data_IF_559110680945
#
_entry.id   IF_559110680945
#
_cell.length_a   1.000
_cell.length_b   1.000
_cell.length_c   1.000
_cell.angle_alpha   90.00
_cell.angle_beta   90.00
_cell.angle_gamma   90.00
#
_symmetry.space_group_name_H-M   'P 1'
#
loop_
_entity.id
_entity.type
_entity.pdbx_description
1 polymer ?
2 polymer ?
3 non-polymer ?
4 water ?
#
# COMPACT_ATOMS: atom_id res chain seq x y z
N UNK A 17 -15.33 -29.00 5.02
CA UNK A 17 -15.65 -27.86 4.09
C UNK A 17 -17.16 -27.62 3.87
N UNK A 18 -17.59 -26.44 4.29
CA UNK A 18 -18.94 -25.98 4.03
C UNK A 18 -18.77 -24.63 3.38
N UNK A 19 -17.74 -24.56 2.55
CA UNK A 19 -17.35 -23.33 1.83
C UNK A 19 -17.84 -23.43 0.38
N UNK A 20 -18.47 -22.37 -0.11
CA UNK A 20 -18.84 -22.25 -1.50
C UNK A 20 -17.84 -21.27 -2.13
N UNK A 21 -17.24 -21.68 -3.25
CA UNK A 21 -16.09 -21.00 -3.81
C UNK A 21 -16.43 -20.38 -5.14
N UNK A 22 -16.45 -19.06 -5.16
CA UNK A 22 -16.75 -18.33 -6.36
C UNK A 22 -15.58 -17.48 -6.73
N UNK A 23 -15.56 -17.07 -7.97
CA UNK A 23 -14.62 -16.09 -8.43
C UNK A 23 -15.43 -15.03 -9.21
N UNK A 24 -14.94 -13.81 -9.19
CA UNK A 24 -15.34 -12.74 -10.06
C UNK A 24 -14.15 -12.37 -10.95
N UNK A 25 -14.41 -12.01 -12.19
CA UNK A 25 -13.33 -11.55 -13.02
C UNK A 25 -13.30 -10.03 -12.95
N UNK A 26 -12.11 -9.50 -12.72
CA UNK A 26 -11.89 -8.09 -12.52
C UNK A 26 -10.51 -7.72 -13.09
N UNK A 27 -10.27 -6.44 -13.35
CA UNK A 27 -8.92 -5.94 -13.47
C UNK A 27 -8.58 -5.36 -12.08
N UNK A 28 -7.32 -4.94 -11.87
CA UNK A 28 -6.91 -4.39 -10.57
C UNK A 28 -7.67 -3.15 -10.23
N UNK A 29 -7.89 -2.28 -11.22
CA UNK A 29 -8.61 -1.00 -11.03
C UNK A 29 -10.07 -1.14 -10.57
N UNK A 30 -10.67 -2.32 -10.78
CA UNK A 30 -12.06 -2.64 -10.42
C UNK A 30 -12.24 -3.29 -9.07
N UNK A 31 -11.11 -3.74 -8.50
CA UNK A 31 -11.12 -4.46 -7.24
C UNK A 31 -11.89 -3.76 -6.10
N UNK A 32 -11.60 -2.48 -5.85
CA UNK A 32 -12.27 -1.79 -4.73
C UNK A 32 -13.78 -1.65 -4.98
N UNK A 33 -14.11 -1.23 -6.22
CA UNK A 33 -15.48 -1.06 -6.68
C UNK A 33 -16.20 -2.40 -6.49
N UNK A 34 -15.52 -3.47 -6.81
CA UNK A 34 -16.04 -4.80 -6.70
C UNK A 34 -16.37 -5.18 -5.26
N UNK A 35 -15.37 -5.01 -4.36
CA UNK A 35 -15.46 -5.30 -2.90
C UNK A 35 -16.55 -4.47 -2.21
N UNK A 36 -16.56 -3.18 -2.51
CA UNK A 36 -17.59 -2.32 -1.97
C UNK A 36 -18.95 -2.93 -2.27
N UNK A 37 -19.13 -3.41 -3.49
CA UNK A 37 -20.41 -4.01 -3.92
C UNK A 37 -20.66 -5.29 -3.15
N UNK A 38 -19.61 -6.07 -2.94
CA UNK A 38 -19.74 -7.29 -2.12
C UNK A 38 -20.09 -6.88 -0.70
N UNK A 39 -19.48 -5.81 -0.19
CA UNK A 39 -19.82 -5.27 1.12
C UNK A 39 -21.28 -4.87 1.30
N UNK A 40 -21.95 -4.45 0.23
CA UNK A 40 -23.36 -4.06 0.26
C UNK A 40 -24.32 -5.25 0.14
N UNK A 41 -24.04 -6.11 -0.83
CA UNK A 41 -24.92 -7.19 -1.25
C UNK A 41 -24.83 -8.47 -0.40
N UNK A 42 -23.65 -8.83 0.10
CA UNK A 42 -23.55 -10.03 0.94
C UNK A 42 -24.04 -9.75 2.35
N UNK A 43 -24.59 -10.76 2.98
CA UNK A 43 -24.96 -10.66 4.33
C UNK A 43 -23.82 -11.14 5.27
N UNK A 44 -23.00 -10.17 5.68
CA UNK A 44 -21.73 -10.43 6.39
C UNK A 44 -21.88 -10.23 7.88
N UNK A 45 -21.45 -11.24 8.63
CA UNK A 45 -21.33 -11.15 10.06
C UNK A 45 -19.92 -10.59 10.35
N UNK A 46 -18.88 -11.34 9.90
CA UNK A 46 -17.52 -10.87 9.83
C UNK A 46 -16.89 -11.30 8.54
N UNK A 47 -15.97 -10.49 8.01
CA UNK A 47 -15.22 -10.91 6.83
C UNK A 47 -13.74 -10.85 7.06
N UNK A 48 -13.01 -11.67 6.32
CA UNK A 48 -11.55 -11.59 6.32
C UNK A 48 -11.21 -11.39 4.87
N UNK A 49 -10.27 -10.47 4.61
CA UNK A 49 -9.93 -10.08 3.26
C UNK A 49 -8.44 -10.22 3.02
N UNK A 50 -8.02 -11.08 2.08
CA UNK A 50 -6.59 -11.35 1.90
C UNK A 50 -6.01 -10.56 0.76
N UNK A 51 -4.91 -9.86 0.98
CA UNK A 51 -4.07 -9.34 -0.14
C UNK A 51 -2.65 -9.96 -0.13
N UNK A 52 -1.88 -9.65 -1.17
CA UNK A 52 -0.64 -10.36 -1.45
C UNK A 52 0.63 -9.65 -0.91
N UNK A 53 0.49 -8.43 -0.41
CA UNK A 53 1.64 -7.69 0.16
C UNK A 53 1.19 -6.81 1.33
N UNK A 54 2.08 -6.56 2.29
CA UNK A 54 1.70 -5.75 3.44
C UNK A 54 1.29 -4.34 3.01
N UNK A 55 2.06 -3.72 2.13
CA UNK A 55 1.65 -2.44 1.55
C UNK A 55 0.11 -2.44 1.17
N UNK A 56 -0.31 -3.41 0.34
CA UNK A 56 -1.69 -3.49 -0.16
C UNK A 56 -2.71 -3.71 0.98
N UNK A 57 -2.31 -4.47 1.99
CA UNK A 57 -3.15 -4.64 3.16
C UNK A 57 -3.46 -3.22 3.72
N UNK A 58 -2.43 -2.40 3.95
CA UNK A 58 -2.59 -1.04 4.51
C UNK A 58 -3.42 -0.14 3.65
N UNK A 59 -3.10 -0.06 2.36
CA UNK A 59 -3.87 0.73 1.42
C UNK A 59 -5.33 0.35 1.41
N UNK A 60 -5.64 -0.95 1.19
CA UNK A 60 -7.03 -1.46 1.22
C UNK A 60 -7.78 -1.15 2.52
N UNK A 61 -7.17 -1.42 3.67
CA UNK A 61 -7.80 -1.11 4.96
C UNK A 61 -8.21 0.37 5.06
N UNK A 62 -7.39 1.23 4.48
CA UNK A 62 -7.63 2.68 4.48
C UNK A 62 -8.75 2.96 3.52
N UNK A 63 -8.65 2.41 2.30
CA UNK A 63 -9.73 2.47 1.35
C UNK A 63 -11.04 2.04 2.00
N UNK A 64 -11.05 0.91 2.70
CA UNK A 64 -12.29 0.34 3.26
C UNK A 64 -12.86 1.33 4.25
N UNK A 65 -11.99 1.91 5.06
CA UNK A 65 -12.39 2.85 6.07
C UNK A 65 -12.88 4.15 5.49
N UNK A 66 -12.30 4.61 4.37
CA UNK A 66 -12.77 5.83 3.73
C UNK A 66 -14.14 5.67 3.08
N UNK A 67 -14.39 4.50 2.49
CA UNK A 67 -15.70 4.10 2.01
C UNK A 67 -16.77 3.95 3.09
N UNK A 68 -16.39 4.13 4.36
CA UNK A 68 -17.35 4.13 5.47
C UNK A 68 -17.48 2.83 6.26
N UNK A 69 -16.52 1.92 6.20
CA UNK A 69 -16.71 0.62 6.89
C UNK A 69 -15.71 0.40 8.01
N UNK A 70 -16.08 -0.36 9.03
CA UNK A 70 -15.11 -0.75 10.09
C UNK A 70 -14.04 -1.71 9.57
N UNK A 71 -12.84 -1.63 10.12
CA UNK A 71 -11.68 -2.28 9.54
C UNK A 71 -10.40 -2.38 10.39
N UNK A 72 -10.01 -3.61 10.74
CA UNK A 72 -8.67 -3.89 11.26
C UNK A 72 -7.75 -4.42 10.16
N UNK A 73 -6.47 -4.31 10.37
CA UNK A 73 -5.59 -5.02 9.50
C UNK A 73 -4.41 -5.62 10.25
N UNK A 74 -3.91 -6.75 9.75
CA UNK A 74 -2.66 -7.32 10.28
C UNK A 74 -1.80 -7.73 9.09
N UNK A 75 -0.48 -7.70 9.28
CA UNK A 75 0.44 -8.23 8.28
C UNK A 75 1.79 -8.68 8.89
N UNK A 76 2.78 -9.03 8.08
CA UNK A 76 4.03 -9.45 8.70
C UNK A 76 4.94 -8.31 9.22
N UNK A 77 4.72 -7.08 8.77
CA UNK A 77 5.67 -5.98 9.13
C UNK A 77 5.16 -5.21 10.35
N UNK A 78 4.94 -5.95 11.41
CA UNK A 78 4.31 -5.47 12.65
C UNK A 78 5.03 -6.26 13.68
N UNK A 79 4.98 -5.78 14.92
CA UNK A 79 5.47 -6.52 16.07
C UNK A 79 4.47 -7.60 16.38
N UNK A 80 4.92 -8.77 16.78
CA UNK A 80 3.96 -9.84 17.07
C UNK A 80 2.94 -9.51 18.18
N UNK A 81 3.36 -8.74 19.18
CA UNK A 81 2.52 -8.37 20.32
C UNK A 81 1.35 -7.55 19.80
N UNK A 82 1.62 -6.73 18.78
CA UNK A 82 0.64 -5.89 18.15
C UNK A 82 -0.26 -6.72 17.21
N UNK A 83 0.33 -7.56 16.36
CA UNK A 83 -0.47 -8.40 15.46
C UNK A 83 -1.45 -9.23 16.28
N UNK A 84 -0.94 -9.86 17.35
CA UNK A 84 -1.72 -10.79 18.18
C UNK A 84 -2.85 -10.10 18.92
N UNK A 85 -2.65 -8.87 19.36
CA UNK A 85 -3.72 -8.12 20.02
C UNK A 85 -4.87 -7.78 19.04
N UNK A 86 -4.51 -7.31 17.85
CA UNK A 86 -5.51 -7.01 16.82
C UNK A 86 -6.30 -8.29 16.44
N UNK A 87 -5.57 -9.38 16.31
CA UNK A 87 -6.21 -10.61 15.86
C UNK A 87 -7.19 -11.10 16.92
N UNK A 88 -6.80 -10.95 18.17
CA UNK A 88 -7.63 -11.27 19.32
C UNK A 88 -8.86 -10.37 19.41
N UNK A 89 -8.68 -9.06 19.16
CA UNK A 89 -9.82 -8.11 19.14
C UNK A 89 -10.83 -8.55 18.11
N UNK A 90 -10.35 -8.85 16.91
CA UNK A 90 -11.16 -9.34 15.83
C UNK A 90 -11.89 -10.61 16.16
N UNK A 91 -11.21 -11.59 16.74
CA UNK A 91 -11.82 -12.84 17.17
C UNK A 91 -12.98 -12.56 18.13
N UNK A 92 -12.82 -11.56 18.99
CA UNK A 92 -13.80 -11.20 20.02
C UNK A 92 -15.00 -10.36 19.51
N UNK A 93 -15.02 -10.06 18.21
CA UNK A 93 -16.13 -9.36 17.55
C UNK A 93 -16.05 -7.86 17.71
N UNK A 94 -14.84 -7.30 17.82
CA UNK A 94 -14.62 -5.88 18.06
C UNK A 94 -14.34 -5.12 16.77
N UNK A 95 -14.53 -5.81 15.64
CA UNK A 95 -14.56 -5.24 14.29
C UNK A 95 -15.29 -6.19 13.32
N UNK A 96 -15.78 -5.62 12.22
CA UNK A 96 -16.47 -6.36 11.20
C UNK A 96 -15.51 -7.00 10.15
N UNK A 97 -14.44 -6.28 9.76
CA UNK A 97 -13.59 -6.73 8.64
C UNK A 97 -12.17 -6.72 9.11
N UNK A 98 -11.40 -7.68 8.63
CA UNK A 98 -9.97 -7.79 8.84
C UNK A 98 -9.31 -8.02 7.48
N UNK A 99 -8.39 -7.12 7.14
CA UNK A 99 -7.59 -7.24 5.96
C UNK A 99 -6.27 -7.83 6.48
N UNK A 100 -5.73 -8.81 5.78
CA UNK A 100 -4.52 -9.45 6.23
C UNK A 100 -3.75 -10.11 5.08
N UNK A 101 -2.49 -10.42 5.30
CA UNK A 101 -1.79 -11.33 4.42
C UNK A 101 -1.91 -12.75 4.99
N UNK A 102 -1.17 -13.69 4.43
CA UNK A 102 -1.24 -15.09 4.88
C UNK A 102 -0.74 -15.55 6.26
N UNK A 103 -1.66 -16.12 7.06
CA UNK A 103 -1.32 -17.20 8.06
C UNK A 103 -2.21 -18.48 7.91
N UNK A 109 -10.51 -21.47 12.35
CA UNK A 109 -11.40 -20.36 11.96
C UNK A 109 -12.01 -19.62 13.13
N UNK A 110 -12.50 -18.43 12.80
CA UNK A 110 -13.38 -17.66 13.64
C UNK A 110 -14.77 -18.05 13.14
N UNK A 111 -15.66 -18.43 14.06
CA UNK A 111 -17.02 -18.89 13.76
C UNK A 111 -17.89 -17.79 13.13
N UNK A 112 -17.73 -16.56 13.61
CA UNK A 112 -18.46 -15.42 13.08
C UNK A 112 -18.07 -15.01 11.63
N UNK A 113 -16.88 -15.41 11.19
CA UNK A 113 -16.44 -15.18 9.81
C UNK A 113 -17.20 -16.07 8.83
N UNK A 114 -18.20 -15.52 8.13
CA UNK A 114 -18.96 -16.30 7.12
C UNK A 114 -18.63 -16.00 5.68
N UNK A 115 -17.67 -15.09 5.47
CA UNK A 115 -17.26 -14.65 4.13
C UNK A 115 -15.77 -14.37 4.18
N UNK A 116 -15.06 -14.85 3.17
CA UNK A 116 -13.65 -14.61 3.04
C UNK A 116 -13.45 -14.07 1.65
N UNK A 117 -12.70 -12.98 1.52
CA UNK A 117 -12.43 -12.45 0.21
C UNK A 117 -10.94 -12.45 -0.14
N UNK A 118 -10.59 -13.19 -1.16
CA UNK A 118 -9.26 -13.14 -1.72
C UNK A 118 -9.25 -11.96 -2.65
N UNK A 119 -8.97 -10.78 -2.07
CA UNK A 119 -8.81 -9.55 -2.84
C UNK A 119 -7.67 -9.79 -3.82
N UNK A 120 -6.66 -10.50 -3.36
CA UNK A 120 -5.54 -10.86 -4.22
C UNK A 120 -5.49 -12.34 -4.29
N UNK A 121 -5.64 -12.88 -5.50
CA UNK A 121 -5.72 -14.33 -5.59
C UNK A 121 -4.38 -14.95 -5.18
N UNK A 122 -4.42 -15.98 -4.32
CA UNK A 122 -3.17 -16.63 -3.93
C UNK A 122 -2.52 -17.38 -5.06
N UNK A 123 -1.21 -17.57 -4.93
CA UNK A 123 -0.40 -18.18 -5.98
C UNK A 123 -0.26 -19.73 -5.93
N UNK A 124 -0.38 -20.32 -4.73
CA UNK A 124 -0.31 -21.77 -4.55
C UNK A 124 -1.60 -22.30 -3.93
N UNK A 125 -1.90 -23.57 -4.22
CA UNK A 125 -3.08 -24.29 -3.69
C UNK A 125 -2.96 -24.40 -2.18
N UNK A 126 -1.74 -24.62 -1.73
CA UNK A 126 -1.45 -24.67 -0.33
C UNK A 126 -1.92 -23.40 0.38
N UNK A 127 -1.44 -22.26 -0.11
CA UNK A 127 -1.83 -20.94 0.40
C UNK A 127 -3.36 -20.67 0.32
N UNK A 128 -4.00 -20.96 -0.81
CA UNK A 128 -5.45 -20.95 -0.90
C UNK A 128 -6.18 -21.77 0.19
N UNK A 129 -5.73 -23.01 0.37
CA UNK A 129 -6.25 -23.88 1.40
C UNK A 129 -6.09 -23.24 2.77
N UNK A 130 -5.00 -22.53 2.99
CA UNK A 130 -4.81 -21.90 4.30
C UNK A 130 -5.79 -20.73 4.54
N UNK A 131 -6.27 -20.12 3.45
CA UNK A 131 -7.11 -18.92 3.47
C UNK A 131 -8.56 -19.35 3.53
N UNK A 132 -8.85 -20.45 2.82
CA UNK A 132 -10.22 -21.03 2.76
C UNK A 132 -10.49 -22.01 3.92
N UNK A 133 -9.43 -22.66 4.42
CA UNK A 133 -9.57 -23.66 5.49
C UNK A 133 -10.04 -23.04 6.80
N UNK A 141 -20.07 -22.97 7.78
CA UNK A 141 -20.86 -22.38 6.68
C UNK A 141 -20.23 -21.03 6.23
N UNK A 142 -19.71 -20.99 5.02
CA UNK A 142 -19.07 -19.78 4.52
C UNK A 142 -18.99 -19.62 3.01
N UNK A 143 -18.51 -18.45 2.59
CA UNK A 143 -18.32 -18.15 1.18
C UNK A 143 -16.86 -17.77 1.05
N UNK A 144 -16.26 -18.10 -0.08
CA UNK A 144 -14.92 -17.64 -0.39
C UNK A 144 -15.00 -17.07 -1.78
N UNK A 145 -14.87 -15.75 -1.87
CA UNK A 145 -14.88 -15.07 -3.13
C UNK A 145 -13.49 -14.64 -3.52
N UNK A 146 -13.17 -15.00 -4.75
CA UNK A 146 -11.91 -14.76 -5.35
C UNK A 146 -12.03 -13.66 -6.37
N UNK A 147 -11.10 -12.70 -6.32
CA UNK A 147 -10.97 -11.68 -7.34
C UNK A 147 -9.85 -12.04 -8.35
N UNK A 148 -10.25 -12.48 -9.54
CA UNK A 148 -9.33 -13.02 -10.53
C UNK A 148 -9.06 -12.02 -11.65
N UNK A 149 -7.79 -11.73 -11.87
CA UNK A 149 -7.40 -10.82 -12.92
C UNK A 149 -6.76 -11.63 -14.00
N UNK A 150 -6.60 -11.03 -15.17
CA UNK A 150 -6.12 -11.78 -16.32
C UNK A 150 -4.85 -12.53 -15.90
N UNK A 151 -4.01 -11.83 -15.17
CA UNK A 151 -2.78 -12.40 -14.63
C UNK A 151 -2.90 -13.52 -13.59
N UNK A 152 -4.10 -13.82 -13.11
CA UNK A 152 -4.31 -14.91 -12.14
C UNK A 152 -4.69 -16.27 -12.79
N UNK A 153 -4.82 -16.26 -14.10
CA UNK A 153 -5.41 -17.40 -14.89
C UNK A 153 -4.65 -18.74 -14.82
N UNK A 154 -3.33 -18.71 -14.94
CA UNK A 154 -2.56 -19.94 -14.74
C UNK A 154 -2.66 -20.42 -13.30
N UNK A 155 -2.81 -19.49 -12.35
CA UNK A 155 -2.90 -19.90 -10.94
C UNK A 155 -4.26 -20.54 -10.64
N UNK A 156 -5.30 -19.93 -11.20
CA UNK A 156 -6.65 -20.46 -11.09
C UNK A 156 -6.72 -21.88 -11.67
N UNK A 157 -6.13 -22.05 -12.85
CA UNK A 157 -6.13 -23.33 -13.56
C UNK A 157 -5.37 -24.35 -12.75
N UNK A 158 -4.14 -24.02 -12.38
CA UNK A 158 -3.34 -24.85 -11.54
C UNK A 158 -3.90 -25.14 -10.17
N UNK A 159 -4.53 -24.17 -9.52
CA UNK A 159 -5.09 -24.42 -8.21
C UNK A 159 -6.34 -25.34 -8.25
N UNK A 160 -7.23 -25.13 -9.22
CA UNK A 160 -8.40 -26.01 -9.44
C UNK A 160 -8.05 -27.51 -9.54
N UNK A 161 -7.18 -27.81 -10.50
CA UNK A 161 -6.77 -29.16 -10.81
C UNK A 161 -6.16 -29.76 -9.58
N UNK A 162 -5.32 -28.99 -8.90
CA UNK A 162 -4.59 -29.52 -7.75
C UNK A 162 -5.46 -29.93 -6.58
N UNK A 163 -6.58 -29.25 -6.42
CA UNK A 163 -7.54 -29.53 -5.35
C UNK A 163 -8.74 -30.40 -5.79
N UNK A 164 -8.89 -30.57 -7.10
CA UNK A 164 -9.99 -31.36 -7.71
C UNK A 164 -11.16 -30.48 -8.09
N UNK A 165 -11.46 -29.55 -7.18
CA UNK A 165 -12.68 -28.75 -7.13
C UNK A 165 -12.71 -27.51 -8.08
N UNK A 166 -13.91 -27.14 -8.57
CA UNK A 166 -14.00 -25.94 -9.42
C UNK A 166 -14.52 -24.75 -8.64
N UNK A 167 -14.02 -23.59 -9.03
CA UNK A 167 -14.43 -22.30 -8.48
C UNK A 167 -15.28 -21.61 -9.54
N UNK A 168 -16.58 -21.52 -9.24
CA UNK A 168 -17.61 -21.17 -10.22
C UNK A 168 -17.77 -19.67 -10.31
N UNK A 169 -18.02 -19.16 -11.53
CA UNK A 169 -18.24 -17.74 -11.65
C UNK A 169 -19.33 -17.30 -10.68
N UNK A 170 -19.15 -16.13 -10.09
CA UNK A 170 -20.04 -15.61 -9.04
C UNK A 170 -21.47 -15.41 -9.58
N UNK A 171 -22.47 -16.01 -8.90
CA UNK A 171 -23.79 -15.89 -9.47
C UNK A 171 -24.42 -14.56 -9.14
N UNK A 172 -25.54 -14.30 -9.80
CA UNK A 172 -26.25 -13.04 -9.65
C UNK A 172 -26.89 -12.91 -8.28
N UNK A 173 -27.39 -14.03 -7.75
CA UNK A 173 -27.87 -14.11 -6.37
C UNK A 173 -27.37 -15.39 -5.77
N UNK A 174 -26.68 -15.23 -4.65
CA UNK A 174 -26.15 -16.30 -3.86
C UNK A 174 -27.17 -16.64 -2.79
N UNK A 175 -27.44 -17.92 -2.61
CA UNK A 175 -28.42 -18.42 -1.64
C UNK A 175 -27.99 -18.27 -0.18
N UNK A 176 -28.60 -17.33 0.53
CA UNK A 176 -28.31 -17.13 1.96
C UNK A 176 -28.13 -18.41 2.81
N UNK A 177 -28.64 -19.56 2.35
CA UNK A 177 -28.48 -20.85 3.07
C UNK A 177 -27.04 -21.31 3.03
N UNK A 178 -26.30 -20.84 2.01
CA UNK A 178 -24.90 -21.23 1.78
C UNK A 178 -23.88 -20.59 2.73
N UNK A 179 -24.22 -19.46 3.40
CA UNK A 179 -23.24 -18.66 4.19
C UNK A 179 -23.76 -17.84 5.36
N UNK A 180 -25.08 -17.81 5.56
CA UNK A 180 -25.72 -17.07 6.64
C UNK A 180 -26.17 -18.05 7.68
N UNK A 181 -25.67 -17.88 8.90
CA UNK A 181 -26.08 -18.69 10.04
C UNK A 181 -27.02 -17.84 10.87
N UNK B 15 -15.25 6.50 -7.48
CA UNK B 15 -15.81 5.18 -6.98
C UNK B 15 -17.36 5.12 -7.08
N UNK B 16 -17.88 4.68 -8.26
CA UNK B 16 -19.33 4.60 -8.53
C UNK B 16 -20.22 4.17 -7.34
N UNK B 17 -21.19 5.03 -7.03
CA UNK B 17 -22.24 4.73 -6.05
C UNK B 17 -23.18 3.66 -6.59
N UNK B 18 -22.76 3.02 -7.69
CA UNK B 18 -23.52 1.98 -8.38
C UNK B 18 -22.84 0.58 -8.36
N UNK B 19 -23.64 -0.47 -8.54
CA UNK B 19 -23.17 -1.84 -8.46
C UNK B 19 -22.09 -2.15 -9.49
N UNK B 20 -21.13 -2.96 -9.08
CA UNK B 20 -20.16 -3.50 -9.98
C UNK B 20 -20.86 -4.53 -10.89
N UNK B 21 -20.57 -4.47 -12.17
CA UNK B 21 -21.18 -5.37 -13.13
C UNK B 21 -20.40 -6.65 -13.19
N UNK B 22 -20.75 -7.59 -12.34
CA UNK B 22 -20.06 -8.86 -12.30
C UNK B 22 -20.22 -9.61 -13.63
N UNK B 23 -21.48 -9.69 -14.09
CA UNK B 23 -21.88 -10.47 -15.27
C UNK B 23 -21.15 -10.06 -16.55
N UNK B 24 -21.21 -8.76 -16.84
CA UNK B 24 -20.50 -8.20 -17.96
C UNK B 24 -19.02 -8.51 -17.90
N UNK B 25 -18.40 -8.32 -16.75
CA UNK B 25 -16.98 -8.59 -16.62
C UNK B 25 -16.68 -10.07 -16.61
N UNK B 26 -17.60 -10.90 -16.14
CA UNK B 26 -17.35 -12.34 -16.23
C UNK B 26 -17.07 -12.83 -17.67
N UNK B 27 -17.65 -12.16 -18.68
CA UNK B 27 -17.63 -12.67 -20.07
C UNK B 27 -16.51 -12.09 -20.93
N UNK B 28 -15.91 -11.02 -20.43
CA UNK B 28 -14.57 -10.60 -20.81
C UNK B 28 -13.53 -11.73 -20.73
N UNK B 29 -13.87 -12.80 -20.03
CA UNK B 29 -12.90 -13.83 -19.76
C UNK B 29 -13.56 -15.18 -19.95
N UNK B 30 -13.25 -15.83 -21.06
CA UNK B 30 -13.73 -17.19 -21.27
C UNK B 30 -12.80 -18.22 -20.65
N UNK B 31 -13.24 -18.76 -19.52
CA UNK B 31 -12.45 -19.63 -18.67
C UNK B 31 -12.18 -20.97 -19.31
N UNK B 32 -13.17 -21.48 -20.04
CA UNK B 32 -13.02 -22.79 -20.69
C UNK B 32 -12.06 -22.64 -21.85
N UNK B 33 -12.29 -21.63 -22.69
CA UNK B 33 -11.43 -21.39 -23.84
C UNK B 33 -10.01 -21.29 -23.34
N UNK B 34 -9.80 -20.44 -22.33
CA UNK B 34 -8.45 -20.17 -21.80
C UNK B 34 -7.74 -21.46 -21.29
N UNK B 35 -8.47 -22.27 -20.51
CA UNK B 35 -7.96 -23.55 -20.00
C UNK B 35 -7.69 -24.61 -21.11
N UNK B 36 -8.45 -24.50 -22.20
CA UNK B 36 -8.27 -25.39 -23.35
C UNK B 36 -6.93 -25.05 -24.01
N UNK B 37 -6.77 -23.78 -24.40
CA UNK B 37 -5.54 -23.23 -24.99
C UNK B 37 -4.26 -23.56 -24.19
N UNK B 38 -4.20 -23.15 -22.92
CA UNK B 38 -3.06 -23.52 -22.06
C UNK B 38 -2.73 -25.03 -22.04
N UNK B 39 -3.74 -25.88 -22.10
CA UNK B 39 -3.52 -27.33 -22.15
C UNK B 39 -2.82 -27.80 -23.45
N UNK B 40 -2.86 -27.00 -24.52
CA UNK B 40 -2.20 -27.36 -25.80
C UNK B 40 -0.70 -27.00 -25.92
N UNK C 18 22.79 3.57 -8.81
CA UNK C 18 21.37 3.23 -9.19
C UNK C 18 20.24 3.84 -8.36
N UNK C 19 20.43 5.06 -7.83
CA UNK C 19 19.34 5.86 -7.17
C UNK C 19 18.72 6.91 -8.10
N UNK C 20 17.42 6.80 -8.35
CA UNK C 20 16.77 7.85 -9.11
C UNK C 20 16.22 8.96 -8.21
N UNK C 21 16.46 10.22 -8.55
CA UNK C 21 16.17 11.33 -7.61
C UNK C 21 15.17 12.29 -8.17
N UNK C 22 14.05 12.44 -7.47
CA UNK C 22 13.00 13.35 -7.88
C UNK C 22 12.74 14.32 -6.78
N UNK C 23 12.10 15.41 -7.17
CA UNK C 23 11.61 16.42 -6.26
C UNK C 23 10.10 16.66 -6.53
N UNK C 24 9.32 16.83 -5.47
CA UNK C 24 7.93 17.31 -5.56
C UNK C 24 7.88 18.71 -4.88
N UNK C 25 7.22 19.67 -5.51
CA UNK C 25 7.10 21.05 -5.02
C UNK C 25 5.79 21.20 -4.30
N UNK C 26 5.87 21.69 -3.05
CA UNK C 26 4.80 21.59 -2.09
C UNK C 26 4.92 22.82 -1.17
N UNK C 27 3.86 23.19 -0.46
CA UNK C 27 4.07 23.97 0.79
C UNK C 27 4.29 23.04 1.99
N UNK C 28 4.60 23.61 3.15
CA UNK C 28 4.71 22.86 4.39
C UNK C 28 3.38 22.20 4.76
N UNK C 29 2.28 22.87 4.46
CA UNK C 29 0.98 22.31 4.74
C UNK C 29 0.47 21.25 3.78
N UNK C 30 1.14 21.10 2.63
CA UNK C 30 0.80 20.04 1.68
C UNK C 30 1.67 18.77 1.85
N UNK C 31 2.67 18.79 2.74
CA UNK C 31 3.63 17.66 2.88
C UNK C 31 3.01 16.32 3.27
N UNK C 32 2.14 16.34 4.27
CA UNK C 32 1.45 15.12 4.65
C UNK C 32 0.62 14.53 3.47
N UNK C 33 -0.14 15.38 2.78
CA UNK C 33 -0.98 14.97 1.65
C UNK C 33 -0.13 14.37 0.59
N UNK C 34 0.91 15.09 0.25
CA UNK C 34 1.89 14.64 -0.71
C UNK C 34 2.39 13.26 -0.30
N UNK C 35 2.86 13.13 0.96
CA UNK C 35 3.38 11.87 1.50
C UNK C 35 2.36 10.75 1.39
N UNK C 36 1.14 11.01 1.88
CA UNK C 36 0.04 10.04 1.83
C UNK C 36 -0.17 9.56 0.38
N UNK C 37 -0.01 10.45 -0.59
CA UNK C 37 -0.15 10.10 -2.01
C UNK C 37 1.03 9.29 -2.50
N UNK C 38 2.24 9.64 -2.03
CA UNK C 38 3.43 8.81 -2.38
C UNK C 38 3.29 7.37 -1.86
N UNK C 39 2.67 7.23 -0.69
CA UNK C 39 2.45 5.96 0.01
C UNK C 39 1.49 5.01 -0.72
N UNK C 40 0.56 5.59 -1.49
CA UNK C 40 -0.41 4.88 -2.30
C UNK C 40 0.12 4.56 -3.67
N UNK C 41 0.99 5.40 -4.18
CA UNK C 41 1.41 5.36 -5.56
C UNK C 41 2.80 4.72 -5.84
N UNK C 42 3.70 4.73 -4.87
CA UNK C 42 4.98 4.07 -5.09
C UNK C 42 4.77 2.65 -4.60
N UNK C 43 5.32 1.70 -5.31
CA UNK C 43 5.43 0.38 -4.78
C UNK C 43 6.64 0.30 -3.79
N UNK C 44 6.35 0.36 -2.51
CA UNK C 44 7.35 0.43 -1.45
C UNK C 44 7.46 -0.89 -0.72
N UNK C 45 8.68 -1.41 -0.65
CA UNK C 45 8.92 -2.57 0.16
C UNK C 45 9.04 -2.10 1.62
N UNK C 46 10.04 -1.25 1.87
CA UNK C 46 10.14 -0.45 3.11
C UNK C 46 10.61 0.94 2.74
N UNK C 47 10.18 1.93 3.54
CA UNK C 47 10.62 3.33 3.33
C UNK C 47 11.31 3.88 4.55
N UNK C 48 12.18 4.82 4.29
CA UNK C 48 12.74 5.63 5.30
C UNK C 48 12.36 7.05 4.96
N UNK C 49 11.92 7.84 5.93
CA UNK C 49 11.51 9.22 5.72
C UNK C 49 12.31 10.14 6.67
N UNK C 50 13.06 11.07 6.12
CA UNK C 50 13.89 11.94 6.92
C UNK C 50 13.18 13.27 7.10
N UNK C 51 13.26 13.78 8.32
CA UNK C 51 12.89 15.13 8.62
C UNK C 51 14.17 15.76 9.20
N UNK C 52 14.07 17.07 9.51
CA UNK C 52 15.17 17.91 9.96
C UNK C 52 15.33 18.11 11.48
N UNK C 53 14.35 17.69 12.28
CA UNK C 53 14.56 17.65 13.70
C UNK C 53 13.81 16.49 14.32
N UNK C 54 14.14 16.24 15.59
CA UNK C 54 13.57 15.19 16.45
C UNK C 54 12.09 15.41 16.77
N UNK C 55 11.73 16.68 16.97
CA UNK C 55 10.35 17.09 17.16
C UNK C 55 9.50 16.74 15.90
N UNK C 56 10.04 17.09 14.74
CA UNK C 56 9.31 16.83 13.48
C UNK C 56 9.15 15.35 13.15
N UNK C 57 10.14 14.56 13.55
CA UNK C 57 10.12 13.11 13.38
C UNK C 57 8.98 12.53 14.26
N UNK C 58 8.90 12.93 15.52
CA UNK C 58 7.83 12.37 16.35
C UNK C 58 6.45 12.76 15.88
N UNK C 59 6.22 14.06 15.58
CA UNK C 59 4.95 14.54 14.99
C UNK C 59 4.62 13.92 13.64
N UNK C 60 5.55 13.84 12.70
CA UNK C 60 5.30 13.05 11.47
C UNK C 60 4.99 11.56 11.70
N UNK C 61 5.75 10.90 12.55
CA UNK C 61 5.52 9.47 12.83
C UNK C 61 4.09 9.29 13.44
N UNK C 62 3.72 10.22 14.31
CA UNK C 62 2.35 10.33 14.81
C UNK C 62 1.25 10.47 13.72
N UNK C 63 1.39 11.40 12.79
CA UNK C 63 0.40 11.54 11.71
C UNK C 63 0.29 10.34 10.78
N UNK C 64 1.43 9.76 10.38
CA UNK C 64 1.48 8.58 9.55
C UNK C 64 0.71 7.40 10.12
N UNK C 65 0.74 7.27 11.45
CA UNK C 65 0.04 6.14 12.07
C UNK C 65 -1.43 6.45 12.28
N UNK C 66 -1.76 7.72 12.55
CA UNK C 66 -3.17 8.12 12.57
C UNK C 66 -3.80 8.01 11.17
N UNK C 67 -3.01 8.20 10.11
CA UNK C 67 -3.40 7.91 8.71
C UNK C 67 -3.64 6.42 8.39
N UNK C 68 -3.08 5.57 9.24
CA UNK C 68 -3.28 4.19 9.20
C UNK C 68 -2.09 3.38 8.76
N UNK C 69 -0.89 4.00 8.67
CA UNK C 69 0.29 3.24 8.25
C UNK C 69 1.19 2.85 9.42
N UNK C 70 1.98 1.80 9.19
CA UNK C 70 2.78 1.20 10.26
C UNK C 70 3.95 2.12 10.29
N UNK C 71 4.53 2.36 11.45
CA UNK C 71 5.53 3.40 11.58
C UNK C 71 6.43 3.22 12.81
N UNK C 72 7.74 3.17 12.59
CA UNK C 72 8.76 3.39 13.61
C UNK C 72 9.37 4.79 13.41
N UNK C 73 10.02 5.29 14.47
CA UNK C 73 10.80 6.50 14.35
C UNK C 73 12.06 6.40 15.19
N UNK C 74 13.12 7.05 14.75
CA UNK C 74 14.32 7.23 15.59
C UNK C 74 14.78 8.64 15.43
N UNK C 75 15.59 9.11 16.38
CA UNK C 75 16.27 10.41 16.31
C UNK C 75 17.44 10.42 17.32
N UNK C 76 18.14 11.55 17.38
CA UNK C 76 19.41 11.66 18.12
C UNK C 76 19.17 11.85 19.59
N UNK C 77 17.93 12.17 19.96
CA UNK C 77 17.54 12.37 21.37
C UNK C 77 16.95 11.13 21.93
N UNK C 78 17.76 10.07 21.83
CA UNK C 78 17.43 8.77 22.42
C UNK C 78 18.75 8.18 22.87
N UNK C 79 18.65 7.24 23.78
CA UNK C 79 19.74 6.37 24.14
C UNK C 79 20.09 5.52 22.93
N UNK C 80 21.40 5.41 22.65
CA UNK C 80 21.89 4.70 21.48
C UNK C 80 21.36 3.30 21.52
N UNK C 81 21.25 2.73 22.72
CA UNK C 81 20.64 1.40 22.88
C UNK C 81 19.23 1.32 22.31
N UNK C 82 18.49 2.42 22.38
CA UNK C 82 17.12 2.43 21.84
C UNK C 82 17.11 2.62 20.31
N UNK C 83 17.91 3.55 19.82
CA UNK C 83 18.11 3.69 18.39
C UNK C 83 18.44 2.35 17.72
N UNK C 84 19.46 1.68 18.26
CA UNK C 84 19.86 0.33 17.85
C UNK C 84 18.77 -0.72 17.88
N UNK C 85 17.95 -0.82 18.94
CA UNK C 85 16.87 -1.82 18.97
C UNK C 85 15.90 -1.56 17.84
N UNK C 86 15.47 -0.30 17.71
CA UNK C 86 14.39 0.09 16.81
C UNK C 86 14.90 -0.13 15.44
N UNK C 87 16.15 0.24 15.23
CA UNK C 87 16.72 0.15 13.93
C UNK C 87 16.94 -1.30 13.48
N UNK C 88 17.34 -2.15 14.44
CA UNK C 88 17.47 -3.58 14.20
C UNK C 88 16.12 -4.21 13.89
N UNK C 89 15.07 -3.88 14.66
CA UNK C 89 13.66 -4.24 14.40
C UNK C 89 13.16 -3.89 12.97
N UNK C 90 13.49 -2.69 12.49
CA UNK C 90 13.08 -2.21 11.19
C UNK C 90 13.81 -3.01 10.13
N UNK C 91 15.11 -3.20 10.36
CA UNK C 91 15.90 -3.99 9.45
C UNK C 91 15.35 -5.41 9.36
N UNK C 92 14.82 -5.91 10.47
CA UNK C 92 14.15 -7.22 10.55
C UNK C 92 12.68 -7.31 10.05
N UNK C 93 12.12 -6.22 9.52
CA UNK C 93 10.83 -6.26 8.85
C UNK C 93 9.71 -6.23 9.86
N UNK C 94 9.92 -5.53 10.98
CA UNK C 94 8.88 -5.44 11.99
C UNK C 94 8.06 -4.17 11.76
N UNK C 95 8.50 -3.33 10.82
CA UNK C 95 7.71 -2.18 10.33
C UNK C 95 7.94 -1.92 8.84
N UNK C 96 7.03 -1.16 8.22
CA UNK C 96 7.26 -0.77 6.80
C UNK C 96 7.99 0.56 6.62
N UNK C 97 7.79 1.49 7.54
CA UNK C 97 8.34 2.83 7.40
C UNK C 97 9.15 3.23 8.63
N UNK C 98 10.25 3.94 8.44
CA UNK C 98 10.98 4.50 9.57
C UNK C 98 11.14 6.00 9.36
N UNK C 99 10.69 6.82 10.30
CA UNK C 99 10.93 8.27 10.25
C UNK C 99 12.17 8.57 11.07
N UNK C 100 13.10 9.33 10.49
CA UNK C 100 14.26 9.69 11.24
C UNK C 100 14.92 11.04 10.87
N UNK C 101 15.91 11.43 11.69
CA UNK C 101 16.76 12.56 11.46
C UNK C 101 18.01 12.02 10.81
N UNK C 102 19.07 12.80 10.81
CA UNK C 102 20.31 12.35 10.20
C UNK C 102 21.16 11.47 11.08
N UNK C 103 20.86 10.18 11.02
CA UNK C 103 21.58 9.19 11.80
C UNK C 103 22.37 8.28 10.86
N UNK C 111 18.54 -2.63 2.76
CA UNK C 111 18.40 -3.53 1.53
C UNK C 111 16.94 -3.58 1.08
N UNK C 112 16.03 -3.81 2.02
CA UNK C 112 14.63 -3.86 1.68
C UNK C 112 14.07 -2.46 1.45
N UNK C 113 14.79 -1.42 1.90
CA UNK C 113 14.41 0.01 1.66
C UNK C 113 14.62 0.42 0.19
N UNK C 114 13.54 0.66 -0.55
CA UNK C 114 13.64 1.00 -1.99
C UNK C 114 13.22 2.42 -2.29
N UNK C 115 12.71 3.09 -1.26
CA UNK C 115 12.31 4.48 -1.36
C UNK C 115 12.74 5.21 -0.08
N UNK C 116 13.38 6.35 -0.34
CA UNK C 116 13.81 7.28 0.63
C UNK C 116 13.08 8.57 0.31
N UNK C 117 12.31 9.08 1.27
CA UNK C 117 11.67 10.41 1.18
C UNK C 117 12.39 11.44 2.03
N UNK C 118 12.84 12.54 1.44
CA UNK C 118 13.33 13.66 2.22
C UNK C 118 12.18 14.57 2.52
N UNK C 119 11.51 14.27 3.63
CA UNK C 119 10.31 14.97 3.97
C UNK C 119 10.66 16.43 4.22
N UNK C 120 11.78 16.64 4.90
CA UNK C 120 12.41 17.95 4.88
C UNK C 120 13.67 17.81 4.07
N UNK C 121 13.89 18.80 3.20
CA UNK C 121 15.16 18.90 2.48
C UNK C 121 16.27 19.43 3.40
N UNK C 122 17.47 18.82 3.35
CA UNK C 122 18.54 19.33 4.19
C UNK C 122 19.16 20.60 3.62
N UNK C 123 20.01 21.25 4.41
CA UNK C 123 20.83 22.36 3.93
C UNK C 123 22.12 21.89 3.24
N UNK C 124 22.82 20.90 3.79
CA UNK C 124 24.13 20.48 3.26
C UNK C 124 24.13 19.32 2.24
N UNK C 125 25.06 19.39 1.29
CA UNK C 125 25.34 18.30 0.34
C UNK C 125 25.84 16.97 0.98
N UNK C 126 26.70 17.07 2.02
CA UNK C 126 27.10 15.92 2.88
C UNK C 126 25.88 15.22 3.55
N UNK C 127 25.04 15.98 4.23
CA UNK C 127 23.81 15.44 4.80
C UNK C 127 22.98 14.67 3.76
N UNK C 128 22.77 15.29 2.61
CA UNK C 128 21.91 14.72 1.61
C UNK C 128 22.52 13.44 0.97
N UNK C 129 23.83 13.45 0.85
CA UNK C 129 24.54 12.30 0.36
C UNK C 129 24.47 11.15 1.39
N UNK C 130 24.64 11.44 2.69
CA UNK C 130 24.51 10.37 3.69
C UNK C 130 23.11 9.77 3.67
N UNK C 131 22.10 10.59 3.39
CA UNK C 131 20.70 10.18 3.44
C UNK C 131 20.30 9.18 2.35
N UNK C 132 20.85 9.39 1.15
CA UNK C 132 20.40 8.62 -0.02
C UNK C 132 21.40 7.56 -0.51
N UNK C 133 22.70 7.80 -0.29
CA UNK C 133 23.75 6.86 -0.69
C UNK C 133 23.82 5.64 0.21
N UNK C 141 19.45 -0.09 -5.94
CA UNK C 141 18.28 0.23 -6.78
C UNK C 141 17.17 0.82 -5.89
N UNK C 142 16.97 2.13 -5.99
CA UNK C 142 15.98 2.83 -5.19
C UNK C 142 15.56 4.19 -5.72
N UNK C 143 14.60 4.79 -5.03
CA UNK C 143 14.10 6.11 -5.37
C UNK C 143 14.43 7.06 -4.22
N UNK C 144 14.83 8.30 -4.52
CA UNK C 144 14.86 9.38 -3.55
C UNK C 144 13.86 10.45 -3.97
N UNK C 145 12.84 10.71 -3.16
CA UNK C 145 11.88 11.76 -3.45
C UNK C 145 12.04 12.88 -2.43
N UNK C 146 12.29 14.06 -2.93
CA UNK C 146 12.60 15.25 -2.15
C UNK C 146 11.37 16.15 -2.15
N UNK C 147 10.96 16.59 -0.95
CA UNK C 147 9.82 17.46 -0.85
C UNK C 147 10.34 18.89 -0.65
N UNK C 148 10.10 19.73 -1.65
CA UNK C 148 10.80 21.03 -1.83
C UNK C 148 9.75 22.14 -1.67
N UNK C 149 10.00 23.04 -0.73
CA UNK C 149 9.20 24.24 -0.61
C UNK C 149 10.00 25.41 -1.23
N UNK C 150 9.32 26.54 -1.48
CA UNK C 150 9.93 27.75 -2.03
C UNK C 150 11.27 28.11 -1.29
N UNK C 151 11.24 28.03 0.05
CA UNK C 151 12.39 28.12 0.97
C UNK C 151 13.52 27.08 0.79
N UNK C 152 13.26 25.95 0.12
CA UNK C 152 14.35 25.01 -0.17
C UNK C 152 14.93 25.26 -1.51
N UNK C 153 14.52 26.36 -2.16
CA UNK C 153 14.94 26.52 -3.56
C UNK C 153 16.44 26.67 -3.72
N UNK C 154 17.12 27.31 -2.77
CA UNK C 154 18.56 27.61 -2.89
C UNK C 154 19.42 26.40 -2.61
N UNK C 155 19.12 25.79 -1.48
CA UNK C 155 19.57 24.45 -1.14
C UNK C 155 19.48 23.45 -2.28
N UNK C 156 18.36 23.45 -3.00
CA UNK C 156 18.14 22.46 -4.04
C UNK C 156 19.19 22.65 -5.13
N UNK C 157 19.34 23.92 -5.51
CA UNK C 157 20.31 24.42 -6.51
C UNK C 157 21.77 24.13 -6.13
N UNK C 158 22.18 24.48 -4.92
CA UNK C 158 23.56 24.22 -4.53
C UNK C 158 23.88 22.72 -4.38
N UNK C 159 22.90 21.94 -3.89
CA UNK C 159 23.09 20.49 -3.75
C UNK C 159 23.32 19.88 -5.12
N UNK C 160 22.46 20.21 -6.10
CA UNK C 160 22.65 19.81 -7.53
C UNK C 160 24.00 20.24 -8.10
N UNK C 161 24.43 21.48 -7.81
CA UNK C 161 25.75 22.01 -8.25
C UNK C 161 26.87 21.21 -7.64
N UNK C 162 26.85 21.10 -6.32
CA UNK C 162 27.84 20.34 -5.57
C UNK C 162 27.99 18.88 -6.03
N UNK C 163 26.86 18.23 -6.31
CA UNK C 163 26.89 16.79 -6.51
C UNK C 163 26.98 16.43 -7.98
N UNK C 164 26.76 17.44 -8.83
CA UNK C 164 26.82 17.29 -10.29
C UNK C 164 25.74 16.37 -10.84
N UNK C 165 24.72 16.12 -10.01
CA UNK C 165 23.49 15.42 -10.42
C UNK C 165 22.40 16.46 -10.81
N UNK C 166 21.28 15.96 -11.32
CA UNK C 166 20.06 16.76 -11.38
C UNK C 166 19.00 16.07 -10.53
N UNK C 167 18.12 16.87 -9.94
CA UNK C 167 16.97 16.28 -9.28
C UNK C 167 15.75 16.71 -10.10
N UNK C 168 15.33 15.79 -10.96
CA UNK C 168 14.30 16.08 -11.93
C UNK C 168 12.98 16.16 -11.22
N UNK C 169 11.99 16.86 -11.81
CA UNK C 169 10.65 16.88 -11.27
C UNK C 169 10.02 15.50 -11.29
N UNK C 170 9.30 15.16 -10.24
CA UNK C 170 8.68 13.83 -10.14
C UNK C 170 7.73 13.65 -11.35
N UNK C 171 7.91 12.59 -12.16
CA UNK C 171 6.99 12.33 -13.27
C UNK C 171 5.68 11.72 -12.79
N UNK C 172 4.59 11.98 -13.52
CA UNK C 172 3.24 11.44 -13.20
C UNK C 172 3.16 9.91 -13.05
N UNK C 173 4.00 9.21 -13.82
CA UNK C 173 4.22 7.80 -13.59
C UNK C 173 5.71 7.51 -13.51
N UNK C 174 6.10 6.71 -12.52
CA UNK C 174 7.52 6.44 -12.35
C UNK C 174 7.69 5.02 -12.87
N UNK C 175 8.68 4.80 -13.73
CA UNK C 175 9.05 3.47 -14.21
C UNK C 175 9.49 2.59 -13.02
N UNK C 176 8.77 1.50 -12.79
CA UNK C 176 9.07 0.65 -11.66
C UNK C 176 10.41 -0.09 -11.74
N UNK C 177 11.05 -0.07 -12.90
CA UNK C 177 12.28 -0.82 -13.03
C UNK C 177 13.41 -0.04 -12.41
N UNK C 178 13.18 1.28 -12.27
CA UNK C 178 14.06 2.18 -11.52
C UNK C 178 14.14 1.87 -10.01
N UNK C 179 13.14 1.19 -9.43
CA UNK C 179 13.11 1.06 -7.97
C UNK C 179 12.56 -0.22 -7.35
N UNK C 180 11.83 -1.06 -8.11
CA UNK C 180 11.18 -2.28 -7.59
C UNK C 180 11.85 -3.53 -8.10
N UNK C 181 12.46 -4.27 -7.20
CA UNK C 181 13.24 -5.46 -7.51
C UNK C 181 12.60 -6.45 -8.49
N UNK C 182 11.27 -6.59 -8.44
CA UNK C 182 10.53 -7.49 -9.35
C UNK C 182 10.52 -6.98 -10.81
N UNK C 183 11.04 -5.79 -11.05
CA UNK C 183 10.78 -5.12 -12.31
C UNK C 183 12.06 -4.81 -13.06
N UNK D 12 -5.73 21.05 12.07
CA UNK D 12 -6.41 22.14 11.32
C UNK D 12 -7.31 21.55 10.22
N UNK D 13 -6.75 21.16 9.06
CA UNK D 13 -7.51 20.59 7.93
C UNK D 13 -7.32 19.05 7.85
N UNK D 14 -8.41 18.30 7.72
CA UNK D 14 -8.33 16.87 7.35
C UNK D 14 -7.72 16.71 5.95
N UNK D 15 -7.05 15.59 5.71
CA UNK D 15 -6.41 15.35 4.41
C UNK D 15 -7.36 14.76 3.36
N UNK D 16 -7.38 15.33 2.15
CA UNK D 16 -8.25 14.79 1.13
C UNK D 16 -8.01 13.28 0.95
N UNK D 17 -9.05 12.54 0.56
CA UNK D 17 -8.91 11.11 0.27
C UNK D 17 -8.10 10.88 -1.03
N UNK D 18 -8.13 11.91 -1.88
CA UNK D 18 -7.62 11.89 -3.24
C UNK D 18 -6.17 12.37 -3.32
N UNK D 19 -5.57 12.09 -4.48
CA UNK D 19 -4.18 12.30 -4.71
C UNK D 19 -3.78 13.78 -4.73
N UNK D 20 -2.74 14.12 -3.98
CA UNK D 20 -2.04 15.40 -4.12
C UNK D 20 -1.79 15.71 -5.59
N UNK D 21 -1.92 16.97 -5.97
CA UNK D 21 -1.70 17.33 -7.36
C UNK D 21 -0.23 17.70 -7.58
N UNK D 22 0.58 16.67 -7.89
CA UNK D 22 2.00 16.86 -8.21
C UNK D 22 2.15 17.86 -9.34
N UNK D 23 1.60 17.50 -10.52
CA UNK D 23 1.70 18.32 -11.73
C UNK D 23 1.29 19.78 -11.50
N UNK D 24 0.10 19.97 -10.93
CA UNK D 24 -0.45 21.30 -10.58
C UNK D 24 0.54 22.14 -9.81
N UNK D 25 1.16 21.51 -8.79
CA UNK D 25 2.11 22.19 -7.92
C UNK D 25 3.52 22.21 -8.46
N UNK D 26 3.86 21.25 -9.30
CA UNK D 26 5.14 21.32 -9.98
C UNK D 26 5.13 22.57 -10.85
N UNK D 27 3.98 22.82 -11.50
CA UNK D 27 3.84 24.00 -12.36
C UNK D 27 3.98 25.34 -11.62
N UNK D 28 3.86 25.35 -10.30
CA UNK D 28 4.02 26.60 -9.52
C UNK D 28 5.46 27.06 -9.29
N UNK D 29 6.44 26.25 -9.64
CA UNK D 29 7.85 26.63 -9.44
C UNK D 29 8.59 26.39 -10.78
N UNK D 30 8.95 27.46 -11.49
CA UNK D 30 9.75 27.34 -12.73
C UNK D 30 11.20 27.24 -12.26
N UNK D 31 11.71 26.02 -12.23
CA UNK D 31 12.98 25.75 -11.60
C UNK D 31 14.12 26.46 -12.32
N UNK D 32 14.08 26.36 -13.65
CA UNK D 32 15.12 26.86 -14.53
C UNK D 32 15.17 28.38 -14.47
N UNK D 33 13.99 29.00 -14.43
CA UNK D 33 13.84 30.44 -14.33
C UNK D 33 14.35 30.96 -12.98
N UNK D 34 13.94 30.28 -11.92
CA UNK D 34 14.33 30.61 -10.54
C UNK D 34 15.85 30.54 -10.40
N UNK D 35 16.40 29.53 -11.06
CA UNK D 35 17.79 29.12 -10.91
C UNK D 35 18.73 30.07 -11.63
N UNK D 36 18.38 30.39 -12.87
CA UNK D 36 19.10 31.41 -13.63
C UNK D 36 18.83 32.78 -13.02
N UNK D 37 17.62 33.01 -12.49
CA UNK D 37 17.27 34.26 -11.78
C UNK D 37 18.10 34.50 -10.52
N UNK D 38 18.20 33.52 -9.62
CA UNK D 38 19.07 33.73 -8.44
C UNK D 38 20.58 33.75 -8.75
N UNK D 39 20.97 33.20 -9.91
CA UNK D 39 22.31 33.39 -10.49
C UNK D 39 22.48 34.80 -11.11
N UNK D 40 21.48 35.21 -11.90
CA UNK D 40 21.42 36.50 -12.57
C UNK D 40 20.93 37.63 -11.66
N UNK D 41 20.50 37.29 -10.43
CA UNK D 41 19.77 38.18 -9.48
C UNK D 41 18.93 39.23 -10.21
X LIG E 1 -5.41 -1.21 12.69
X LIG E 1 -6.13 -2.41 12.59
X LIG E 1 -4.13 -1.47 13.51
X LIG E 1 -3.60 -0.26 14.03
X LIG E 1 -3.07 -2.12 12.65
X LIG E 1 -2.98 -3.46 13.03
X LIG F 1 -0.39 -10.14 -6.88
X LIG F 1 0.68 -10.15 -5.94
X LIG F 1 -1.30 -8.92 -6.72
X LIG F 1 -0.95 -7.84 -7.54
X LIG F 1 -2.75 -9.27 -7.05
X LIG F 1 -2.88 -10.22 -8.09
X LIG G 1 -19.26 -5.26 5.26
X LIG G 1 -18.40 -6.08 6.04
X LIG G 1 -19.10 -3.82 5.76
X LIG G 1 -18.35 -3.80 6.95
X LIG G 1 -20.44 -3.15 6.08
X LIG G 1 -21.47 -3.69 5.31
X LIG H 1 2.31 1.80 2.14
X LIG H 1 1.14 1.08 2.50
X LIG H 1 2.91 2.56 3.35
X LIG H 1 2.79 1.84 4.55
X LIG H 1 4.33 3.05 3.13
X LIG H 1 5.20 2.01 2.79
#
# INVERSE_FOLDING_TARGET
>A
GPQDPYEINLMEELTLKGVTQYYAYVTERQKVHCLNTLFSRLQINQSIIFCNSSQRVELLAKKISQLGYSCFYIHAKMRQEHRNRVFHDFRNGLCRNLVCTDLFTRGIDIQAVNVVINFDFPKLAETYLHRIGRSGRFGHLGLAINLITYDDRFNLKSIEEQLGTEIKPIPSNIDKSLYVAEYHSEPVEDEKP
>B
GPHMADLFGDDIEEIPDTDFDFEGNLALFDKAAVFEEIDTYERR
>C
GPQDPYEINLMEELTLKGVTQYYAYVTERQKVHCLNTLFSRLQINQSIIFCNSSQRVELLAKKISQLGYSCFYIHAKMRQEHRNRVFHDFRNGLCRNLVCTDLFTRGIDIQAVNVVINFDFPKLAETYLHRIGRSGRFGHLGLAINLITYDDRFNLKSIEEQLGTEIKPIPSNIDKSLYVAEYHSEPVEDEKP
>D
GPHMADLFGDDIEEIPDTDFDFEGNLALFDKAAVFEEIDTYERR
>E hetero
1 GOL C1 O1 C2 O2 C3 O3
>F hetero
1 GOL C1 O1 C2 O2 C3 O3
>G hetero
1 GOL C1 O1 C2 O2 C3 O3
>H hetero
1 GOL C1 O1 C2 O2 C3 O3
#
